data_IF_383579301921
#
_entry.id   IF_383579301921
#
_cell.length_a   1.000
_cell.length_b   1.000
_cell.length_c   1.000
_cell.angle_alpha   90.00
_cell.angle_beta   90.00
_cell.angle_gamma   90.00
#
_symmetry.space_group_name_H-M   'P 1'
#
loop_
_entity.id
_entity.type
_entity.pdbx_description
1 polymer ?
#
# COMPACT_ATOMS: atom_id res chain seq x y z
N UNK A 1 -10.49 5.70 7.57
CA UNK A 1 -10.74 4.41 7.19
C UNK A 1 -11.26 4.54 6.06
N UNK A 2 -11.12 3.80 5.24
CA UNK A 2 -11.86 3.64 3.72
C UNK A 2 -12.75 2.60 3.33
N UNK A 3 -13.59 3.23 2.80
CA UNK A 3 -14.94 2.53 2.51
C UNK A 3 -15.35 2.43 0.58
N UNK A 4 -15.17 0.86 0.75
CA UNK A 4 -15.57 0.40 -1.07
C UNK A 4 -17.29 0.06 -1.03
N UNK A 5 -17.77 0.69 -2.35
CA UNK A 5 -19.43 0.42 -2.06
C UNK A 5 -19.34 -0.43 -3.20
N UNK A 6 -19.85 -1.15 -3.06
CA UNK A 6 -20.33 -2.72 -4.29
C UNK A 6 -21.79 -3.19 -3.74
N UNK A 7 -22.24 -3.31 -4.80
CA UNK A 7 -23.65 -3.32 -4.86
C UNK A 7 -24.44 -3.23 -3.45
N UNK A 8 -24.67 -1.78 -3.59
CA UNK A 8 -25.04 -1.44 -2.29
C UNK A 8 -24.89 -1.78 -0.93
N UNK A 9 -23.27 -2.37 -0.87
CA UNK A 9 -22.92 -2.90 0.23
C UNK A 9 -21.90 -2.11 0.58
N UNK A 10 -21.55 -1.57 1.95
CA UNK A 10 -20.09 -0.81 1.91
C UNK A 10 -19.19 -2.02 3.23
N UNK A 11 -18.06 -1.62 2.30
CA UNK A 11 -16.80 -2.87 2.61
C UNK A 11 -16.09 -2.02 3.49
N UNK A 12 -15.82 -1.98 4.58
CA UNK A 12 -14.54 -1.05 5.42
C UNK A 12 -13.45 -1.77 5.20
N UNK A 13 -12.73 -0.88 5.35
CA UNK A 13 -11.42 -0.95 4.93
C UNK A 13 -10.07 -0.34 6.81
N UNK A 14 -9.61 -1.52 7.27
CA UNK A 14 -8.40 -1.02 8.05
C UNK A 14 -7.52 -1.66 8.33
N UNK A 15 -6.39 -1.07 8.38
CA UNK A 15 -4.87 -2.14 8.69
C UNK A 15 -4.75 -2.05 9.83
N UNK A 16 -4.42 -3.44 10.62
CA UNK A 16 -4.35 -2.95 12.05
C UNK A 16 -2.77 -3.82 11.81
N UNK A 17 -2.52 -4.03 13.07
CA UNK A 17 -0.99 -4.85 13.85
C UNK A 17 -0.65 -5.78 13.14
N UNK A 18 -1.58 -6.56 12.67
CA UNK A 18 -1.60 -7.51 11.69
C UNK A 18 -1.30 -7.74 10.49
N UNK A 19 -1.94 -6.95 9.88
CA UNK A 19 -1.35 -6.48 8.28
C UNK A 19 -0.44 -5.97 8.35
N UNK A 20 0.66 -5.56 9.41
CA UNK A 20 1.81 -5.27 8.87
C UNK A 20 3.21 -6.43 9.41
N UNK A 21 2.50 -7.58 9.94
CA UNK A 21 3.57 -8.83 10.57
C UNK A 21 3.04 -9.99 9.92
N UNK A 22 1.98 -9.95 9.62
CA UNK A 22 2.31 -11.35 8.89
C UNK A 22 2.63 -11.98 7.54
N UNK A 23 2.50 -10.56 6.65
CA UNK A 23 2.60 -10.87 5.03
C UNK A 23 3.74 -10.13 4.77
N UNK A 24 3.76 -10.35 3.60
CA UNK A 24 4.96 -9.46 2.94
C UNK A 24 4.57 -8.21 1.93
N UNK A 25 3.20 -8.16 2.38
CA UNK A 25 2.34 -6.73 1.79
C UNK A 25 3.13 -6.04 2.11
N UNK A 26 3.75 -5.68 2.68
CA UNK A 26 4.28 -3.90 2.99
C UNK A 26 5.49 -4.32 1.97
N UNK A 27 6.19 -5.17 2.18
CA UNK A 27 7.31 -5.07 0.88
C UNK A 27 7.09 -5.11 -0.75
N UNK A 28 5.51 -5.46 -1.03
CA UNK A 28 4.94 -5.64 -2.02
C UNK A 28 4.38 -3.96 -2.68
N UNK A 29 4.44 -3.53 -1.27
CA UNK A 29 3.37 -2.48 -1.53
C UNK A 29 4.44 -1.44 -2.10
N UNK A 30 5.22 -1.40 -1.54
CA UNK A 30 6.69 -0.55 -1.20
C UNK A 30 7.28 -0.60 -2.66
N UNK A 31 7.82 -1.82 -3.58
CA UNK A 31 8.07 -2.38 -4.79
C UNK A 31 7.45 -1.87 -5.82
N UNK A 32 5.98 -1.95 -5.81
CA UNK A 32 5.25 -1.47 -6.76
C UNK A 32 5.15 -0.02 -6.82
N UNK A 33 4.79 0.64 -5.15
CA UNK A 33 5.02 2.55 -5.39
C UNK A 33 6.51 2.80 -6.16
N UNK A 34 7.33 2.36 -5.73
CA UNK A 34 8.58 2.61 -6.45
C UNK A 34 8.73 2.02 -8.27
N UNK A 35 7.91 0.97 -8.61
CA UNK A 35 8.04 1.14 -9.80
C UNK A 35 7.12 1.92 -10.55
N UNK A 36 5.48 2.49 -10.40
CA UNK A 36 4.57 3.32 -10.52
C UNK A 36 5.38 4.52 -10.28
N UNK A 37 6.19 5.11 -9.37
CA UNK A 37 6.69 6.43 -9.11
C UNK A 37 8.07 6.80 -10.12
N UNK A 38 8.32 5.69 -10.87
CA UNK A 38 9.51 6.17 -11.90
C UNK A 38 11.05 6.26 -10.99
N UNK A 39 10.79 5.72 -9.73
CA UNK A 39 12.18 5.38 -8.80
C UNK A 39 13.16 4.14 -9.83
N UNK A 40 12.36 3.52 -10.60
CA UNK A 40 13.42 1.79 -10.96
C UNK A 40 13.25 2.64 -13.18
N UNK A 41 13.75 3.62 -13.25
CA UNK A 41 13.12 3.38 -14.70
C UNK A 41 14.46 2.83 -15.32
N UNK A 42 15.34 2.53 -14.86
CA UNK A 42 16.15 1.72 -15.70
C UNK A 42 15.47 0.28 -16.27
N UNK A 43 14.43 -0.08 -15.21
CA UNK A 43 13.43 -1.06 -15.42
C UNK A 43 12.34 -0.70 -16.10
N UNK A 44 12.04 0.41 -16.76
CA UNK A 44 10.73 0.32 -17.25
C UNK A 44 10.67 -0.46 -18.18
N UNK A 45 11.13 -1.03 -18.77
CA UNK A 45 10.70 -2.29 -19.98
C UNK A 45 9.46 -3.49 -19.26
N UNK A 46 10.01 -3.31 -17.77
CA UNK A 46 9.33 -4.78 -17.29
C UNK A 46 7.81 -3.87 -16.62
N UNK A 47 8.08 -2.43 -16.38
CA UNK A 47 6.75 -1.52 -16.05
C UNK A 47 5.44 -1.98 -16.75
N UNK A 48 5.45 -2.65 -18.09
CA UNK A 48 4.31 -2.68 -18.79
C UNK A 48 4.35 -4.26 -19.19
N UNK A 49 4.96 -4.85 -18.44
CA UNK A 49 5.11 -6.46 -18.37
C UNK A 49 3.46 -7.30 -17.59
N UNK A 50 3.40 -8.40 -18.46
CA UNK A 50 2.34 -8.87 -17.49
C UNK A 50 2.58 -9.53 -16.03
N UNK A 51 3.93 -9.71 -16.02
CA UNK A 51 4.38 -9.80 -14.57
C UNK A 51 3.85 -8.87 -13.87
N UNK A 52 4.34 -7.49 -13.72
CA UNK A 52 3.73 -6.52 -13.21
C UNK A 52 2.74 -6.41 -13.03
N UNK A 53 1.54 -6.73 -14.37
CA UNK A 53 -0.22 -5.87 -13.94
C UNK A 53 0.13 -7.15 -12.95
N UNK A 54 0.23 -8.20 -13.33
CA UNK A 54 -0.65 -9.65 -12.07
C UNK A 54 -0.13 -9.74 -10.44
N UNK A 55 1.24 -9.08 -10.57
CA UNK A 55 1.58 -8.27 -8.63
C UNK A 55 0.47 -7.31 -8.37
N UNK A 56 0.47 -6.34 -9.30
CA UNK A 56 -0.65 -5.23 -8.86
C UNK A 56 -2.01 -5.90 -8.42
N UNK A 57 -2.59 -6.62 -9.16
CA UNK A 57 -3.32 -7.03 -9.29
C UNK A 57 -3.77 -7.87 -7.83
N UNK A 58 -2.73 -8.63 -7.92
CA UNK A 58 -2.76 -9.86 -6.70
C UNK A 58 -2.49 -9.09 -5.14
N UNK A 59 -1.48 -7.87 -5.66
CA UNK A 59 -1.33 -6.75 -4.52
C UNK A 59 -2.35 -6.16 -3.89
N UNK A 60 -3.50 -5.51 -4.49
CA UNK A 60 -4.69 -4.89 -4.35
C UNK A 60 -5.33 -6.16 -3.97
N UNK A 61 -5.99 -6.92 -4.33
CA UNK A 61 -6.68 -8.30 -3.72
C UNK A 61 -5.89 -8.41 -2.24
N UNK A 62 -4.69 -8.65 -2.59
CA UNK A 62 -4.28 -9.37 -1.01
C UNK A 62 -4.47 -7.96 0.10
N UNK A 63 -4.27 -6.80 -0.10
CA UNK A 63 -4.80 -5.97 0.44
C UNK A 63 -5.79 -5.66 1.22
N UNK A 64 -6.88 -5.88 -0.01
CA UNK A 64 -8.36 -5.56 0.50
C UNK A 64 -8.63 -6.97 1.76
N UNK A 65 -8.31 -8.19 1.43
CA UNK A 65 -8.23 -9.33 2.07
C UNK A 65 -7.86 -9.22 3.37
N UNK A 66 -6.47 -8.36 3.55
CA UNK A 66 -6.38 -7.98 5.39
C UNK A 66 -7.26 -6.83 5.74
N UNK A 67 -7.59 -5.84 5.26
CA UNK A 67 -8.16 -4.26 5.29
C UNK A 67 -9.48 -4.85 5.79
N UNK A 68 -10.62 -5.72 5.13
CA UNK A 68 -11.27 -6.14 5.18
C UNK A 68 -12.02 -6.87 6.27
N UNK A 69 -11.11 -7.47 6.73
CA UNK A 69 -11.07 -8.90 7.98
C UNK A 69 -11.61 -8.40 9.23
N UNK A 70 -11.41 -6.94 9.63
CA UNK A 70 -11.94 -5.99 10.92
C UNK A 70 -13.56 -6.12 10.95
N UNK A 71 -13.92 -5.73 9.72
CA UNK A 71 -15.24 -5.19 9.43
C UNK A 71 -16.16 -6.37 8.89
N UNK A 72 -15.64 -6.55 7.75
CA UNK A 72 -15.54 -7.74 6.76
C UNK A 72 -15.65 -8.63 6.59
N UNK A 73 -15.56 -9.54 7.89
CA UNK A 73 -14.83 -10.56 7.20
C UNK A 73 -15.32 -12.02 5.74
N UNK A 74 -14.41 -11.84 5.25
CA UNK A 74 -13.89 -12.40 4.44
C UNK A 74 -12.87 -13.93 4.35
N UNK A 75 -13.43 -15.28 4.03
CA UNK A 75 -12.99 -15.95 4.35
C UNK A 75 -11.59 -16.42 3.18
N UNK A 76 -11.30 -15.97 1.96
CA UNK A 76 -10.93 -16.44 1.04
C UNK A 76 -10.39 -15.29 0.29
N UNK A 77 -9.09 -15.67 -0.64
CA UNK A 77 -8.64 -14.00 -1.36
C UNK A 77 -9.52 -13.98 -2.33
N UNK A 78 -10.00 -15.46 -3.27
CA UNK A 78 -11.19 -15.65 -4.42
C UNK A 78 -12.49 -14.62 -3.57
N UNK A 79 -12.79 -14.69 -2.56
CA UNK A 79 -13.79 -13.92 -2.19
C UNK A 79 -13.86 -12.34 -2.77
N UNK A 80 -12.75 -12.23 -2.23
CA UNK A 80 -12.07 -10.58 -2.37
C UNK A 80 -12.06 -10.23 -3.82
N UNK A 81 -11.61 -11.28 -5.00
CA UNK A 81 -11.54 -11.03 -5.80
C UNK A 81 -13.00 -11.19 -6.51
N UNK A 82 -13.86 -11.69 -6.09
CA UNK A 82 -15.64 -11.17 -6.59
C UNK A 82 -15.68 -10.52 -6.23
N UNK A 83 -15.40 -9.69 -5.52
CA UNK A 83 -16.10 -8.68 -4.66
C UNK A 83 -15.50 -7.00 -5.49
N UNK A 84 -14.31 -7.50 -5.85
CA UNK A 84 -13.60 -6.82 -7.24
C UNK A 84 -13.93 -6.91 -7.89
N UNK A 85 -14.37 -7.91 -8.65
CA UNK A 85 -15.40 -8.12 -9.90
C UNK A 85 -16.44 -6.81 -10.05
N UNK A 86 -17.20 -7.36 -8.90
CA UNK A 86 -18.65 -6.45 -9.04
C UNK A 86 -18.25 -4.69 -8.59
N UNK A 87 -17.32 -4.56 -8.07
CA UNK A 87 -16.28 -3.48 -8.02
C UNK A 87 -16.75 -2.66 -9.44
N UNK A 88 -15.68 -3.70 -10.13
CA UNK A 88 -15.13 -3.00 -11.39
C UNK A 88 -16.38 -2.99 -12.39
N UNK A 89 -17.63 -3.54 -12.17
CA UNK A 89 -18.66 -3.62 -13.01
C UNK A 89 -19.52 -2.82 -12.73
N UNK A 90 -19.42 -1.81 -11.54
CA UNK A 90 -20.27 -0.59 -11.20
C UNK A 90 -19.69 0.32 -11.87
N UNK A 91 -18.43 0.20 -12.02
CA UNK A 91 -17.54 1.49 -12.82
C UNK A 91 -18.56 2.50 -14.07
N UNK A 92 -18.46 3.57 -13.95
CA UNK A 92 -19.12 4.48 -14.67
C UNK A 92 -18.20 5.34 -15.37
N UNK A 93 -18.50 6.22 -16.23
CA UNK A 93 -17.69 7.46 -16.44
C UNK A 93 -16.89 8.46 -15.79
N UNK A 94 -17.56 8.96 -14.63
CA UNK A 94 -17.41 9.48 -13.30
C UNK A 94 -16.63 9.11 -12.78
N UNK A 95 -16.79 7.71 -12.63
CA UNK A 95 -16.09 6.74 -11.51
C UNK A 95 -15.19 5.28 -12.25
N UNK A 96 -14.36 5.83 -12.35
CA UNK A 96 -13.97 4.40 -13.33
C UNK A 96 -13.54 3.61 -12.72
N UNK A 97 -13.57 3.64 -11.25
CA UNK A 97 -12.87 2.31 -10.10
C UNK A 97 -11.41 1.71 -10.91
N UNK A 98 -10.60 2.32 -11.41
CA UNK A 98 -9.47 2.22 -12.06
C UNK A 98 -8.74 1.37 -10.96
N UNK A 99 -7.59 0.49 -11.43
CA UNK A 99 -7.03 -0.55 -10.47
C UNK A 99 -5.65 0.21 -9.88
N UNK A 100 -4.90 1.24 -10.35
CA UNK A 100 -4.25 2.14 -9.64
C UNK A 100 -4.50 3.41 -8.78
N UNK A 101 -6.12 3.78 -9.38
CA UNK A 101 -6.49 4.68 -8.69
C UNK A 101 -6.93 3.87 -7.03
N UNK A 102 -7.51 2.63 -7.25
CA UNK A 102 -7.69 1.87 -5.75
C UNK A 102 -6.53 1.65 -4.96
N UNK A 103 -5.29 1.40 -5.82
CA UNK A 103 -3.95 0.90 -4.86
C UNK A 103 -3.51 2.02 -4.49
N UNK A 104 -3.42 3.13 -4.97
CA UNK A 104 -3.19 4.62 -4.16
C UNK A 104 -3.79 5.01 -3.38
N UNK A 105 -5.09 5.00 -3.19
CA UNK A 105 -6.58 4.87 -2.31
C UNK A 105 -5.68 4.35 -0.71
N UNK A 106 -5.49 2.17 -1.57
CA UNK A 106 -5.04 1.25 -0.23
C UNK A 106 -3.88 1.86 0.49
N UNK A 107 -3.09 2.14 -0.48
CA UNK A 107 -1.43 2.80 -0.11
C UNK A 107 -1.77 3.82 1.24
N UNK A 108 -2.32 4.89 0.51
CA UNK A 108 -2.62 6.01 1.61
C UNK A 108 -3.13 5.59 2.36
N UNK A 109 -4.42 4.43 2.78
CA UNK A 109 -4.77 4.20 4.27
C UNK A 109 -3.95 3.44 4.86
N UNK A 110 -3.14 2.81 4.36
CA UNK A 110 -2.22 1.79 5.21
C UNK A 110 -1.18 2.45 5.56
N UNK A 111 -0.94 3.71 5.17
CA UNK A 111 0.54 4.52 5.47
C UNK A 111 -0.14 5.80 6.47
N UNK A 112 -1.75 5.62 6.56
CA UNK A 112 -2.13 6.50 6.99
C UNK A 112 -2.77 5.85 8.94
N UNK A 113 -2.37 4.79 9.09
CA UNK A 113 -2.41 4.45 10.29
C UNK A 113 -1.58 5.01 11.28
N UNK A 114 -2.79 5.42 12.63
CA UNK A 114 -1.98 6.09 13.66
C UNK A 114 -0.69 6.16 14.25
N UNK A 115 -0.59 4.54 14.40
CA UNK A 115 0.46 3.87 14.89
C UNK A 115 1.95 3.70 13.93
N UNK A 116 1.31 3.66 12.72
CA UNK A 116 2.87 3.53 11.71
C UNK A 116 3.01 5.03 11.45
N UNK A 117 2.37 6.00 11.59
CA UNK A 117 2.50 7.60 11.31
C UNK A 117 3.20 7.87 12.40
N UNK A 118 3.19 7.35 13.74
CA UNK A 118 3.81 7.99 14.90
C UNK A 118 5.13 7.16 14.82
N UNK A 119 5.62 5.71 14.38
CA UNK A 119 6.88 5.25 14.02
C UNK A 119 7.22 5.86 13.30
N UNK A 120 6.39 6.21 11.70
CA UNK A 120 7.49 6.94 10.79
C UNK A 120 8.29 8.70 10.99
N UNK A 121 7.32 9.12 12.14
CA UNK A 121 7.97 10.28 12.26
C UNK A 121 9.05 10.04 13.42
N UNK A 122 9.17 9.49 14.13
CA UNK A 122 10.26 8.89 15.20
C UNK A 122 11.39 8.49 14.72
N UNK A 123 11.30 7.27 13.38
CA UNK A 123 12.23 7.37 12.62
C UNK A 123 13.19 8.52 12.03
N UNK A 124 11.76 9.89 11.53
CA UNK A 124 12.76 10.72 10.40
C UNK A 124 13.28 11.63 11.48
N UNK A 125 13.27 11.38 13.11
CA UNK A 125 13.24 12.50 14.08
C UNK A 125 14.92 11.99 14.10
N UNK A 126 14.81 10.11 14.68
CA UNK A 126 15.97 9.60 15.39
C UNK A 126 17.06 9.76 14.01
N UNK A 127 16.69 10.01 12.50
CA UNK A 127 17.92 9.51 11.42
C UNK A 127 18.51 10.93 11.63
N UNK A 128 17.61 11.92 11.69
CA UNK A 128 18.08 13.11 11.48
C UNK A 128 19.10 13.87 11.94
N UNK A 129 18.92 13.04 13.76
CA UNK A 129 20.02 13.47 14.57
C UNK A 129 21.09 12.53 14.80
N UNK A 130 21.31 11.53 13.64
CA UNK A 130 22.06 10.40 13.35
C UNK A 130 23.19 11.38 12.28
N UNK A 131 22.47 11.74 11.52
CA UNK A 131 22.93 12.70 10.92
C UNK A 131 23.85 13.87 11.18
N UNK A 132 23.06 14.74 11.90
CA UNK A 132 23.69 15.86 12.79
C UNK A 132 25.01 15.44 13.28
N UNK A 133 25.01 14.08 14.09
CA UNK A 133 26.20 13.76 14.81
C UNK A 133 26.95 13.28 14.66
N UNK A 134 27.10 12.59 13.49
CA UNK A 134 28.19 12.21 12.92
C UNK A 134 29.11 13.22 12.20
N UNK A 135 28.68 14.47 11.61
CA UNK A 135 28.89 15.53 10.72
C UNK A 135 29.78 16.29 11.74
N UNK A 136 29.34 16.68 12.96
CA UNK A 136 29.77 17.02 13.99
C UNK A 136 31.17 16.35 14.23
N UNK A 137 31.11 15.06 14.21
CA UNK A 137 32.35 14.23 14.74
C UNK A 137 33.21 14.42 13.43
N UNK A 138 32.75 14.10 12.36
CA UNK A 138 34.00 14.76 11.23
C UNK A 138 34.65 15.71 11.14
N UNK A 139 34.02 16.89 11.73
CA UNK A 139 34.68 18.05 11.42
C UNK A 139 35.77 17.89 12.01
N UNK A 140 36.34 17.19 13.08
CA UNK A 140 37.31 17.10 13.76
C UNK A 140 38.32 15.70 13.00
N UNK A 141 37.37 15.24 12.65
CA UNK A 141 38.52 14.20 12.77
C UNK A 141 39.20 13.65 11.82
N UNK A 142 38.97 14.45 11.42
CA UNK A 142 39.73 14.21 10.91
C UNK A 142 40.93 14.77 11.94
N UNK A 143 40.86 15.11 11.77
CA UNK A 143 40.93 15.02 12.32
C UNK A 143 41.63 14.86 12.61
#
# INVERSE_FOLDING_TARGET
>A
MMVLNVKDKEYKVKFGYNSFCDTDLMERTSDLLNLFSGADVDDDKDVTGMGKIKELFSCVRDLLFVGFKKFNPVETVQEVGEILDDYNDEATEDDKRGILDLFTKLTEELMNEGFLQDLMEQLEKTLDNQRKIPQDHKKPKVK
#
